data_IF_492055396382
#
_entry.id   IF_492055396382
#
_cell.length_a   1.000
_cell.length_b   1.000
_cell.length_c   1.000
_cell.angle_alpha   90.00
_cell.angle_beta   90.00
_cell.angle_gamma   90.00
#
_symmetry.space_group_name_H-M   'P 1'
#
loop_
_entity.id
_entity.type
_entity.pdbx_description
1 polymer ?
#
# COMPACT_ATOMS: atom_id res chain seq x y z
N UNK A 1 -80.43 10.68 55.87
CA UNK A 1 -78.73 10.78 56.12
C UNK A 1 -78.27 10.37 55.24
N UNK A 2 -77.79 10.02 54.13
CA UNK A 2 -77.34 9.29 53.00
C UNK A 2 -76.95 9.26 51.84
N UNK A 3 -77.23 10.69 51.68
CA UNK A 3 -77.46 11.19 50.25
C UNK A 3 -75.78 12.05 49.80
N UNK A 4 -75.15 12.25 50.38
CA UNK A 4 -73.81 12.92 50.40
C UNK A 4 -72.52 11.93 50.14
N UNK A 5 -72.74 10.89 49.88
CA UNK A 5 -71.44 9.99 49.49
C UNK A 5 -71.36 9.12 47.69
N UNK A 6 -72.19 9.61 47.38
CA UNK A 6 -72.22 9.27 45.25
C UNK A 6 -71.66 10.63 44.45
N UNK A 7 -71.86 12.44 45.44
CA UNK A 7 -71.08 12.92 44.17
C UNK A 7 -69.48 13.09 44.33
N UNK A 8 -69.04 12.80 45.66
CA UNK A 8 -67.69 12.74 45.69
C UNK A 8 -66.67 11.39 44.77
N UNK A 9 -67.81 10.48 44.52
CA UNK A 9 -67.36 8.88 43.82
C UNK A 9 -67.26 9.14 41.98
N UNK A 10 -67.82 10.44 41.89
CA UNK A 10 -67.89 10.61 40.54
C UNK A 10 -67.09 11.96 40.08
N UNK A 11 -66.45 12.62 41.21
CA UNK A 11 -65.49 13.63 40.62
C UNK A 11 -64.20 13.16 41.16
N UNK A 12 -63.66 11.82 41.45
CA UNK A 12 -62.68 11.24 41.11
C UNK A 12 -62.36 10.25 40.61
N UNK A 13 -63.44 9.78 39.62
CA UNK A 13 -63.70 9.15 38.47
C UNK A 13 -63.23 9.78 37.46
N UNK A 14 -63.64 11.21 37.28
CA UNK A 14 -63.25 11.96 36.27
C UNK A 14 -61.82 12.60 36.30
N UNK A 15 -61.19 12.31 37.76
CA UNK A 15 -59.70 12.94 37.79
C UNK A 15 -59.46 11.62 37.34
N UNK A 16 -59.56 10.29 37.01
CA UNK A 16 -58.47 9.13 36.96
C UNK A 16 -58.84 9.00 35.37
N UNK A 17 -59.75 9.19 34.81
CA UNK A 17 -60.11 9.04 33.25
C UNK A 17 -59.67 10.02 32.78
N UNK A 18 -59.35 11.10 32.98
CA UNK A 18 -58.71 12.29 32.53
C UNK A 18 -56.78 12.50 32.67
N UNK A 19 -56.60 11.28 33.80
CA UNK A 19 -54.71 10.92 33.87
C UNK A 19 -54.72 9.99 32.92
N UNK A 20 -55.53 8.82 32.93
CA UNK A 20 -55.14 8.15 31.74
C UNK A 20 -55.01 8.58 30.20
N UNK A 21 -56.18 9.55 29.89
CA UNK A 21 -56.00 10.13 28.83
C UNK A 21 -55.00 10.66 28.42
N UNK A 22 -54.96 11.44 28.96
CA UNK A 22 -52.94 12.62 29.02
C UNK A 22 -52.26 11.29 29.04
N UNK A 23 -51.96 10.67 30.13
CA UNK A 23 -50.58 9.98 29.86
C UNK A 23 -50.55 8.50 28.24
N UNK A 24 -51.77 8.02 27.97
CA UNK A 24 -51.88 7.77 26.70
C UNK A 24 -51.84 8.78 25.13
N UNK A 25 -52.05 9.83 25.47
CA UNK A 25 -51.29 10.66 24.72
C UNK A 25 -50.18 11.56 24.72
N UNK A 26 -49.53 11.38 25.51
CA UNK A 26 -48.40 11.28 25.63
C UNK A 26 -47.35 10.47 25.04
N UNK A 27 -47.45 8.92 25.66
CA UNK A 27 -47.25 7.90 24.93
C UNK A 27 -47.22 7.70 23.57
N UNK A 28 -48.38 8.38 22.50
CA UNK A 28 -48.40 7.98 21.39
C UNK A 28 -47.86 9.16 20.96
N UNK A 29 -47.55 10.57 21.43
CA UNK A 29 -45.94 11.51 20.85
C UNK A 29 -45.22 10.82 20.95
N UNK A 30 -44.71 9.98 22.00
CA UNK A 30 -43.38 9.29 22.22
C UNK A 30 -42.76 8.50 21.46
N UNK A 31 -43.96 7.80 21.06
CA UNK A 31 -44.07 6.35 19.85
C UNK A 31 -43.67 7.00 18.89
N UNK A 32 -44.69 8.32 18.51
CA UNK A 32 -44.22 8.67 17.07
C UNK A 32 -43.05 9.59 16.50
N UNK A 33 -42.84 10.46 17.46
CA UNK A 33 -41.27 11.53 17.82
C UNK A 33 -40.53 9.56 17.36
N UNK A 34 -39.78 8.58 18.35
CA UNK A 34 -39.30 7.56 18.28
C UNK A 34 -39.43 6.83 16.76
N UNK A 35 -40.51 6.43 16.37
CA UNK A 35 -40.54 6.17 15.06
C UNK A 35 -40.01 7.17 14.07
N UNK A 36 -40.02 8.38 14.13
CA UNK A 36 -39.70 9.35 12.42
C UNK A 36 -38.16 9.17 12.85
N UNK A 37 -37.47 9.22 14.53
CA UNK A 37 -35.89 9.23 14.91
C UNK A 37 -35.44 8.08 14.01
N UNK A 38 -36.25 7.01 14.43
CA UNK A 38 -35.88 5.47 13.56
C UNK A 38 -35.73 5.45 11.79
N UNK A 39 -36.61 6.03 11.55
CA UNK A 39 -37.15 5.96 10.44
C UNK A 39 -36.08 7.67 9.55
N UNK A 40 -35.78 8.56 10.07
CA UNK A 40 -34.84 9.50 10.16
C UNK A 40 -33.24 8.72 9.97
N UNK A 41 -32.83 8.46 10.95
CA UNK A 41 -31.46 7.55 11.30
C UNK A 41 -31.24 6.19 9.80
N UNK A 42 -32.59 5.28 9.87
CA UNK A 42 -32.50 4.76 8.70
C UNK A 42 -32.08 5.12 7.47
N UNK A 43 -32.96 6.43 7.14
CA UNK A 43 -32.64 7.04 5.73
C UNK A 43 -31.04 7.50 5.68
N UNK A 44 -30.37 8.51 6.60
CA UNK A 44 -29.46 8.50 6.34
C UNK A 44 -28.57 8.22 6.43
N UNK A 45 -28.51 6.31 7.38
CA UNK A 45 -27.74 5.18 6.71
C UNK A 45 -27.92 4.99 5.48
N UNK A 46 -28.92 4.76 4.76
CA UNK A 46 -29.67 4.01 3.92
C UNK A 46 -28.65 5.48 2.44
N UNK A 47 -28.34 6.49 2.80
CA UNK A 47 -27.82 7.57 1.71
C UNK A 47 -26.64 7.77 1.85
N UNK A 48 -26.04 7.39 3.38
CA UNK A 48 -24.36 7.29 3.86
C UNK A 48 -23.41 6.26 3.10
N UNK A 49 -22.85 7.26 2.12
CA UNK A 49 -22.03 6.33 1.03
C UNK A 49 -20.40 6.01 2.06
N UNK A 50 -20.63 6.57 3.43
CA UNK A 50 -19.22 6.11 4.42
C UNK A 50 -19.96 4.69 5.14
N UNK A 51 -21.34 4.35 5.22
CA UNK A 51 -21.74 3.27 6.14
C UNK A 51 -21.13 1.74 5.82
N UNK A 52 -20.90 1.56 4.43
CA UNK A 52 -20.02 0.60 3.76
C UNK A 52 -18.84 0.88 4.10
N UNK A 53 -18.26 1.49 4.11
CA UNK A 53 -16.73 1.43 5.19
C UNK A 53 -16.82 1.26 6.64
N UNK A 54 -17.78 1.32 7.36
CA UNK A 54 -17.66 1.33 8.73
C UNK A 54 -17.77 -0.75 8.91
N UNK A 55 -18.21 -1.39 8.15
CA UNK A 55 -18.48 -2.84 7.97
C UNK A 55 -17.14 -3.28 8.44
N UNK A 56 -16.75 -3.92 9.40
CA UNK A 56 -15.58 -4.49 9.66
C UNK A 56 -15.18 -6.08 8.70
N UNK A 57 -16.11 -6.59 8.23
CA UNK A 57 -16.11 -7.94 7.64
C UNK A 57 -15.95 -7.44 6.14
N UNK A 58 -16.06 -6.21 5.34
CA UNK A 58 -15.92 -5.81 4.25
C UNK A 58 -14.66 -4.89 4.27
N UNK A 59 -14.29 -4.38 5.58
CA UNK A 59 -13.23 -3.09 5.33
C UNK A 59 -11.85 -4.08 5.84
N UNK A 60 -11.97 -5.14 6.26
CA UNK A 60 -11.25 -5.72 7.63
C UNK A 60 -10.70 -4.63 8.48
N UNK A 61 -9.07 -4.29 8.35
CA UNK A 61 -8.15 -3.33 9.09
C UNK A 61 -8.53 -2.00 9.09
N UNK A 62 -9.37 -1.43 8.06
CA UNK A 62 -9.56 -0.39 7.54
C UNK A 62 -10.84 0.13 7.81
N UNK A 63 -11.82 -0.45 8.34
CA UNK A 63 -12.88 -0.15 9.09
C UNK A 63 -13.06 1.34 10.11
N UNK A 64 -13.99 2.28 9.41
CA UNK A 64 -14.30 3.17 10.16
C UNK A 64 -14.95 2.91 11.39
N UNK A 65 -15.08 3.63 12.22
CA UNK A 65 -15.93 3.49 13.48
C UNK A 65 -17.32 3.79 13.16
N UNK A 66 -18.63 3.16 13.59
CA UNK A 66 -19.81 3.55 12.99
C UNK A 66 -20.23 4.83 13.91
N UNK A 67 -21.06 6.07 13.22
CA UNK A 67 -21.44 6.64 13.64
C UNK A 67 -22.41 6.32 14.66
N UNK A 68 -22.55 6.84 16.08
CA UNK A 68 -23.75 6.51 16.75
C UNK A 68 -24.96 6.84 16.56
N UNK A 69 -25.86 6.43 17.27
CA UNK A 69 -27.12 6.57 16.49
C UNK A 69 -27.77 7.99 16.93
N UNK A 70 -27.46 8.67 18.14
CA UNK A 70 -27.66 9.99 17.96
C UNK A 70 -26.79 11.20 17.10
N UNK A 71 -25.60 10.82 16.99
CA UNK A 71 -24.57 11.58 15.58
C UNK A 71 -25.55 11.55 14.42
N UNK A 72 -26.07 10.60 13.95
CA UNK A 72 -26.69 9.77 12.59
C UNK A 72 -28.26 10.81 13.19
N UNK A 73 -28.58 10.55 13.86
CA UNK A 73 -30.19 11.47 13.81
C UNK A 73 -29.86 13.13 14.05
N UNK A 74 -28.59 13.52 14.37
CA UNK A 74 -28.05 15.01 13.89
C UNK A 74 -27.62 14.91 12.41
N UNK A 75 -27.34 14.06 11.67
CA UNK A 75 -27.05 14.45 10.31
C UNK A 75 -25.53 14.15 9.83
N UNK A 76 -25.00 13.67 11.20
CA UNK A 76 -23.71 13.09 10.92
C UNK A 76 -23.70 11.78 10.32
N UNK A 77 -22.46 12.14 9.15
CA UNK A 77 -22.61 10.87 8.24
C UNK A 77 -20.76 10.09 8.38
N UNK A 78 -20.93 8.60 8.32
CA UNK A 78 -19.73 7.99 8.33
C UNK A 78 -18.58 9.18 7.64
N UNK A 79 -17.14 9.50 7.88
CA UNK A 79 -16.23 9.74 7.38
C UNK A 79 -16.06 8.92 6.07
N UNK A 80 -15.55 9.64 5.26
CA UNK A 80 -15.44 9.08 3.41
C UNK A 80 -14.04 8.36 3.78
N UNK A 81 -13.59 7.23 3.65
CA UNK A 81 -12.21 6.55 4.07
C UNK A 81 -11.71 6.57 2.90
N UNK A 82 -10.16 7.13 3.48
CA UNK A 82 -9.23 7.54 2.80
C UNK A 82 -8.24 7.05 2.71
N UNK A 83 -7.46 6.07 1.66
CA UNK A 83 -5.96 5.48 1.55
C UNK A 83 -5.11 6.08 0.72
N UNK A 84 -3.89 5.70 0.88
CA UNK A 84 -2.88 6.29 0.37
C UNK A 84 -3.10 5.92 -1.34
N UNK A 85 -2.99 6.29 -2.58
CA UNK A 85 -2.94 5.79 -3.62
C UNK A 85 -1.83 4.54 -3.67
N UNK A 86 -1.84 3.93 -4.95
CA UNK A 86 -1.25 3.29 -5.37
C UNK A 86 -0.13 3.83 -5.55
N UNK A 87 0.21 4.69 -6.41
CA UNK A 87 1.35 5.67 -6.46
C UNK A 87 2.43 6.10 -5.15
N UNK A 88 1.43 6.75 -4.23
CA UNK A 88 2.06 6.49 -2.95
C UNK A 88 2.67 5.31 -2.07
N UNK A 89 1.84 4.30 -2.33
CA UNK A 89 2.66 2.68 -2.28
C UNK A 89 3.61 2.81 -3.06
N UNK A 90 3.82 2.58 -4.41
CA UNK A 90 5.07 2.41 -5.11
C UNK A 90 6.06 3.28 -4.94
N UNK A 91 5.79 4.97 -4.22
CA UNK A 91 6.63 5.77 -3.85
C UNK A 91 7.37 5.50 -2.28
N UNK A 92 6.87 4.98 -1.63
CA UNK A 92 7.16 4.12 -0.62
C UNK A 92 7.77 2.98 -0.31
N UNK A 93 7.71 2.31 -1.76
CA UNK A 93 8.66 0.92 -2.29
C UNK A 93 10.05 1.56 -2.80
N UNK A 94 9.90 2.95 -3.67
CA UNK A 94 10.85 3.42 -4.72
C UNK A 94 12.13 3.50 -3.01
N UNK A 95 11.35 4.17 -1.91
CA UNK A 95 11.97 4.39 -0.72
C UNK A 95 12.96 2.87 0.14
N UNK A 96 12.52 2.30 -0.37
CA UNK A 96 12.97 1.05 0.32
C UNK A 96 11.82 0.67 1.74
N UNK A 97 10.71 1.26 1.58
CA UNK A 97 10.41 1.17 2.88
C UNK A 97 9.55 0.16 2.98
N UNK A 98 9.56 -0.71 1.82
CA UNK A 98 8.92 -1.91 1.29
C UNK A 98 9.22 -2.72 0.32
N UNK A 99 9.29 -4.04 0.05
CA UNK A 99 9.90 -4.90 -1.31
C UNK A 99 8.80 -6.17 -2.00
N UNK A 100 9.52 -6.50 -3.14
CA UNK A 100 8.76 -7.49 -3.23
C UNK A 100 8.14 -8.42 -2.80
N UNK A 101 8.83 -8.73 -1.92
CA UNK A 101 9.03 -9.61 -0.77
C UNK A 101 8.09 -9.43 0.40
N UNK A 102 7.21 -8.32 0.88
CA UNK A 102 6.16 -8.23 0.84
C UNK A 102 4.84 -8.69 0.37
N UNK A 103 4.40 -8.63 -0.46
CA UNK A 103 3.84 -9.32 -1.46
C UNK A 103 3.58 -10.88 -0.97
N UNK A 104 4.81 -11.38 -0.70
CA UNK A 104 4.81 -13.32 -0.71
C UNK A 104 4.31 -13.62 0.49
N UNK A 105 4.26 -12.60 1.57
CA UNK A 105 3.79 -12.45 2.36
C UNK A 105 1.90 -12.00 2.92
N UNK A 106 1.49 -11.41 1.72
CA UNK A 106 0.18 -11.26 1.42
C UNK A 106 -0.59 -12.87 1.62
N UNK A 107 -1.98 -12.83 2.12
CA UNK A 107 -2.33 -13.94 2.81
C UNK A 107 -3.32 -14.60 1.33
N UNK A 108 -3.09 -15.70 1.17
CA UNK A 108 -4.06 -16.67 0.20
C UNK A 108 -5.42 -15.76 0.35
N UNK A 109 -5.92 -15.54 -0.23
CA UNK A 109 -7.77 -15.88 -0.20
C UNK A 109 -8.22 -14.07 -0.70
N UNK A 110 -9.45 -13.84 -1.05
CA UNK A 110 -10.90 -13.24 -0.99
C UNK A 110 -10.97 -12.40 -2.68
N UNK A 111 -11.92 -13.06 -3.57
CA UNK A 111 -11.71 -12.86 -5.00
C UNK A 111 -12.85 -11.21 -4.71
N UNK A 112 -12.86 -11.10 -3.85
CA UNK A 112 -14.47 -9.83 -3.79
C UNK A 112 -13.51 -8.66 -3.69
N UNK A 113 -12.13 -8.52 -2.43
CA UNK A 113 -11.98 -7.10 -2.00
C UNK A 113 -10.24 -7.60 -1.75
N UNK A 114 -9.60 -7.61 -3.47
CA UNK A 114 -8.17 -7.67 -3.69
C UNK A 114 -7.00 -6.78 -2.94
N UNK A 115 -7.67 -5.83 -2.56
CA UNK A 115 -6.13 -4.16 -2.46
C UNK A 115 -6.18 -4.67 -0.56
N UNK A 116 -7.13 -5.57 0.37
CA UNK A 116 -7.21 -5.16 1.69
C UNK A 116 -6.20 -5.97 1.54
N UNK A 117 -5.93 -7.43 1.23
CA UNK A 117 -4.87 -7.84 1.60
C UNK A 117 -3.33 -7.21 1.32
N UNK A 118 -3.20 -6.65 -0.16
CA UNK A 118 -2.71 -5.80 -0.97
C UNK A 118 -1.47 -5.02 0.71
N UNK A 119 -2.52 -4.00 0.75
CA UNK A 119 -2.42 -2.68 1.82
C UNK A 119 -2.24 -3.23 3.24
N UNK A 120 -2.76 -4.30 3.93
CA UNK A 120 -2.67 -4.94 5.32
C UNK A 120 -0.89 -5.70 5.36
N UNK A 121 -0.56 -6.14 4.36
CA UNK A 121 1.03 -7.05 4.22
C UNK A 121 1.55 -5.67 4.01
N UNK A 122 1.54 -4.59 3.48
CA UNK A 122 2.34 -3.78 3.12
C UNK A 122 2.29 -2.69 4.33
N UNK A 123 1.60 -2.28 5.38
CA UNK A 123 1.83 -1.60 6.22
C UNK A 123 1.83 -2.50 7.24
N UNK A 124 1.77 -3.86 7.71
CA UNK A 124 2.39 -4.87 8.63
C UNK A 124 4.23 -4.69 8.47
N UNK A 125 4.67 -4.49 6.93
CA UNK A 125 6.12 -4.40 7.39
C UNK A 125 6.58 -3.06 7.42
N UNK A 126 6.17 -2.12 6.92
CA UNK A 126 6.17 -0.30 7.51
C UNK A 126 6.15 -0.63 9.05
N UNK A 127 5.58 -0.98 9.78
CA UNK A 127 5.31 -1.08 10.99
C UNK A 127 6.86 -1.69 11.50
N UNK A 128 7.08 -2.71 11.08
CA UNK A 128 8.06 -3.63 11.96
C UNK A 128 9.04 -2.67 11.33
N UNK A 129 9.56 -2.40 10.15
CA UNK A 129 10.69 -0.88 10.12
C UNK A 129 10.55 0.15 10.77
N UNK A 130 9.26 0.88 11.42
CA UNK A 130 9.47 2.09 11.93
C UNK A 130 9.81 1.56 13.71
N UNK A 131 9.70 0.32 14.02
CA UNK A 131 10.14 0.38 15.52
C UNK A 131 8.88 0.75 15.94
N UNK A 132 7.93 0.73 15.73
CA UNK A 132 6.20 1.56 16.34
C UNK A 132 5.53 0.25 17.31
N UNK A 133 7.04 -0.40 17.76
CA UNK A 133 6.69 -0.81 19.00
C UNK A 133 6.98 -0.04 20.36
N UNK A 134 7.25 0.75 20.64
CA UNK A 134 7.38 2.18 21.58
C UNK A 134 5.59 2.53 22.24
N UNK A 135 4.68 2.03 21.84
CA UNK A 135 3.97 1.16 23.18
C UNK A 135 4.51 0.72 24.24
N UNK A 136 4.34 1.35 25.74
CA UNK A 136 5.15 1.19 26.99
C UNK A 136 6.01 -0.65 26.67
N UNK A 137 6.78 -1.20 27.08
CA UNK A 137 8.33 -0.52 28.06
C UNK A 137 9.04 -1.35 28.34
N UNK A 138 9.87 -2.14 27.64
CA UNK A 138 10.66 -3.05 27.82
C UNK A 138 11.52 -3.13 26.21
N UNK A 139 12.63 -3.33 26.07
CA UNK A 139 13.59 -3.20 24.94
C UNK A 139 14.13 -1.93 24.66
N UNK A 140 15.00 -1.67 25.39
CA UNK A 140 16.31 -1.22 24.71
C UNK A 140 16.68 -1.46 23.44
N UNK A 141 16.52 -0.32 22.31
CA UNK A 141 17.64 0.31 21.84
C UNK A 141 19.14 -0.73 21.20
N UNK A 142 19.72 -0.40 19.91
CA UNK A 142 20.40 -0.83 19.31
C UNK A 142 20.16 -2.21 18.41
N UNK A 143 19.16 -1.98 17.21
CA UNK A 143 18.95 -2.89 16.21
C UNK A 143 18.92 -2.70 14.91
N UNK A 144 19.05 -1.69 14.58
CA UNK A 144 18.48 -1.79 13.36
C UNK A 144 19.40 -0.85 12.22
N UNK A 145 20.75 -1.95 11.91
CA UNK A 145 21.47 -2.84 10.87
C UNK A 145 21.52 -3.89 10.86
N UNK A 146 20.34 -4.39 11.69
CA UNK A 146 20.67 -6.20 11.48
C UNK A 146 19.27 -6.64 11.22
N UNK A 147 18.22 -6.04 11.02
CA UNK A 147 16.75 -6.33 10.59
C UNK A 147 16.56 -7.26 8.82
N UNK A 148 17.60 -7.19 8.46
CA UNK A 148 17.78 -8.30 7.26
C UNK A 148 18.83 -9.28 7.45
N UNK A 149 19.43 -9.52 8.47
CA UNK A 149 20.68 -10.50 8.98
C UNK A 149 20.40 -11.09 9.82
N UNK A 150 19.51 -10.82 10.97
CA UNK A 150 18.78 -11.58 12.05
C UNK A 150 18.41 -13.13 12.02
N UNK A 151 17.06 -12.80 10.35
CA UNK A 151 16.97 -14.48 10.40
C UNK A 151 18.10 -14.98 9.14
N UNK A 152 18.88 -14.64 8.86
CA UNK A 152 20.12 -15.22 7.97
C UNK A 152 21.37 -16.46 9.32
N UNK A 153 21.17 -16.07 10.37
CA UNK A 153 22.20 -16.72 11.04
C UNK A 153 21.34 -17.88 12.12
N UNK A 154 20.54 -18.30 11.72
CA UNK A 154 19.93 -19.86 12.85
C UNK A 154 19.65 -21.13 11.60
N UNK A 155 21.25 -21.88 11.79
CA UNK A 155 20.94 -23.17 11.17
C UNK A 155 19.89 -24.12 11.80
N UNK A 156 18.91 -24.72 11.36
CA UNK A 156 17.30 -25.56 11.62
C UNK A 156 17.64 -25.85 13.02
N UNK A 157 16.44 -26.24 13.84
CA UNK A 157 16.34 -27.10 14.40
C UNK A 157 15.17 -26.97 14.99
N UNK A 158 13.88 -28.16 14.79
CA UNK A 158 12.94 -28.71 15.80
C UNK A 158 11.43 -27.39 15.04
N UNK A 159 10.74 -28.42 14.69
CA UNK A 159 9.26 -27.66 14.68
C UNK A 159 9.10 -26.97 15.85
N UNK A 160 8.75 -25.60 15.45
CA UNK A 160 7.92 -24.92 16.06
C UNK A 160 6.99 -24.23 14.77
N UNK A 161 5.65 -24.45 14.84
CA UNK A 161 4.32 -23.66 14.27
C UNK A 161 4.66 -22.96 14.85
N UNK A 162 5.31 -21.63 14.80
CA UNK A 162 5.50 -20.19 15.29
C UNK A 162 3.83 -20.06 15.30
N UNK A 163 3.33 -19.31 16.08
CA UNK A 163 1.73 -18.54 16.11
C UNK A 163 1.60 -17.57 15.66
N UNK A 164 1.47 -17.35 14.09
CA UNK A 164 1.13 -16.46 13.28
C UNK A 164 0.17 -15.91 13.64
N UNK A 165 -1.29 -16.63 14.05
CA UNK A 165 -2.05 -16.05 14.80
C UNK A 165 -1.92 -15.13 16.19
N UNK A 166 -0.73 -14.55 15.97
CA UNK A 166 -0.21 -12.93 17.12
C UNK A 166 -1.52 -12.54 16.39
N UNK A 167 -2.94 -12.46 17.18
CA UNK A 167 -4.07 -11.74 16.74
C UNK A 167 -4.44 -10.82 15.35
N UNK A 168 -4.70 -11.74 14.59
CA UNK A 168 -6.32 -10.82 13.73
C UNK A 168 -6.83 -9.43 14.51
N UNK A 169 -7.48 -10.49 15.58
CA UNK A 169 -7.98 -9.37 16.70
C UNK A 169 -6.91 -7.71 17.01
N UNK A 170 -5.83 -8.23 17.27
CA UNK A 170 -4.88 -6.94 17.46
C UNK A 170 -4.71 -6.04 16.30
N UNK A 171 -5.56 -6.25 15.25
CA UNK A 171 -5.27 -5.67 14.05
C UNK A 171 -6.96 -5.19 13.81
N UNK A 172 -7.68 -5.53 14.93
CA UNK A 172 -9.01 -5.37 14.69
C UNK A 172 -9.43 -3.67 15.73
N UNK A 173 -8.12 -3.52 16.71
CA UNK A 173 -8.51 -3.03 17.96
C UNK A 173 -8.45 -1.71 16.81
N UNK A 174 -8.68 -1.23 15.36
CA UNK A 174 -8.22 0.24 14.56
C UNK A 174 -9.12 1.09 14.82
N UNK A 175 -8.55 2.29 15.48
CA UNK A 175 -8.69 3.77 14.45
C UNK A 175 -7.10 4.15 14.29
N UNK A 176 -5.72 3.59 15.10
CA UNK A 176 -4.93 3.91 14.69
C UNK A 176 -3.82 3.60 13.45
N UNK A 177 -4.39 2.67 12.83
CA UNK A 177 -3.83 2.23 11.43
C UNK A 177 -3.55 3.78 9.83
N UNK A 178 -4.84 4.17 10.49
CA UNK A 178 -5.44 5.35 9.57
C UNK A 178 -4.42 6.58 9.96
N UNK A 179 -4.89 6.60 10.83
CA UNK A 179 -3.80 8.48 12.32
C UNK A 179 -2.57 7.57 12.25
N UNK A 180 -1.35 6.56 12.14
CA UNK A 180 -0.63 6.10 12.09
C UNK A 180 0.31 6.40 10.72
N UNK A 181 -0.52 6.47 9.71
CA UNK A 181 -0.05 6.95 7.92
C UNK A 181 -0.09 8.00 7.82
N UNK A 182 -1.04 8.84 8.95
CA UNK A 182 -1.12 10.09 8.65
C UNK A 182 -0.09 11.06 9.97
N UNK A 183 0.43 10.05 10.84
CA UNK A 183 1.69 10.01 11.57
C UNK A 183 3.12 9.63 10.73
N UNK A 184 2.99 8.64 10.11
CA UNK A 184 4.25 8.56 9.36
C UNK A 184 5.13 9.64 8.72
N UNK A 185 6.32 10.27 9.60
CA UNK A 185 7.20 10.87 9.16
C UNK A 185 7.22 11.28 7.30
N UNK A 186 6.71 12.34 6.84
CA UNK A 186 6.89 11.91 4.92
C UNK A 186 8.73 12.32 5.50
N UNK A 187 9.36 11.87 5.15
CA UNK A 187 10.35 11.65 5.30
C UNK A 187 11.47 13.06 5.06
N UNK A 188 12.00 13.43 6.01
CA UNK A 188 12.63 14.60 6.62
C UNK A 188 13.67 14.88 5.36
N UNK A 189 13.01 15.15 4.13
CA UNK A 189 14.08 15.84 3.35
C UNK A 189 13.62 17.53 2.86
N UNK A 190 14.02 18.54 3.70
CA UNK A 190 13.83 20.22 3.58
C UNK A 190 12.55 20.15 2.66
N UNK A 191 12.22 21.48 3.77
CA UNK A 191 11.84 22.24 3.42
C UNK A 191 10.38 22.66 2.55
N UNK A 192 10.08 21.89 1.77
CA UNK A 192 9.05 22.24 0.17
C UNK A 192 7.71 22.10 0.78
N UNK A 193 6.69 23.25 0.24
CA UNK A 193 5.35 23.30 0.38
C UNK A 193 4.56 22.16 -0.02
N UNK A 194 5.56 20.89 -0.89
CA UNK A 194 4.71 19.88 -1.78
C UNK A 194 3.52 19.58 -1.11
N UNK A 195 2.41 20.05 -1.61
CA UNK A 195 1.44 19.09 -1.13
C UNK A 195 1.36 17.06 -1.28
N UNK A 196 1.89 16.97 -0.22
CA UNK A 196 1.11 15.09 0.52
C UNK A 196 2.66 14.47 -1.26
N UNK A 197 3.66 14.46 -0.61
CA UNK A 197 4.01 13.07 -1.55
C UNK A 197 4.08 12.11 -0.38
N UNK A 198 4.49 10.83 -1.30
CA UNK A 198 4.15 9.57 -0.37
C UNK A 198 2.91 8.64 -0.03
N UNK A 199 3.11 8.42 0.94
CA UNK A 199 1.60 7.78 1.78
C UNK A 199 1.06 8.54 2.12
N UNK A 200 0.95 10.32 2.10
CA UNK A 200 0.13 11.09 2.41
C UNK A 200 -0.96 11.56 1.19
N UNK A 201 -0.40 11.17 0.14
CA UNK A 201 -1.38 11.07 -1.43
C UNK A 201 -2.47 10.31 -1.13
N UNK A 202 -3.43 10.63 -0.27
CA UNK A 202 -4.68 10.13 0.43
C UNK A 202 -5.62 10.00 -0.92
N UNK A 203 -6.31 8.86 -1.28
CA UNK A 203 -7.24 9.03 -2.43
C UNK A 203 -8.64 8.23 -1.20
N UNK A 204 -9.48 9.09 -1.99
CA UNK A 204 -10.94 8.36 -1.09
C UNK A 204 -11.70 7.66 -2.01
N UNK A 205 -11.88 5.81 -0.88
CA UNK A 205 -12.27 4.54 -1.39
C UNK A 205 -13.90 5.09 -1.84
N UNK A 206 -14.06 4.61 -3.59
CA UNK A 206 -14.97 4.89 -4.04
C UNK A 206 -16.25 3.69 -3.54
N UNK A 207 -16.83 3.49 -3.90
CA UNK A 207 -18.27 2.27 -3.67
C UNK A 207 -18.52 2.23 -5.43
N UNK A 208 -18.23 0.74 -6.01
CA UNK A 208 -18.70 0.65 -7.05
C UNK A 208 -19.37 -1.13 -6.87
N UNK A 209 -20.80 -1.10 -6.74
CA UNK A 209 -21.65 -2.01 -6.81
C UNK A 209 -21.90 -2.54 -4.95
N UNK A 210 -21.49 -1.09 -4.57
CA UNK A 210 -21.31 -1.85 -2.93
C UNK A 210 -20.10 -2.10 -2.48
N UNK A 211 -19.18 -2.12 -3.11
CA UNK A 211 -17.95 -3.11 -3.09
C UNK A 211 -16.54 -1.74 -2.95
N UNK A 212 -16.33 -1.48 -1.91
CA UNK A 212 -15.12 -0.79 -2.07
C UNK A 212 -14.30 -0.83 -2.98
N UNK A 213 -13.51 0.19 -3.26
CA UNK A 213 -12.18 0.07 -4.52
C UNK A 213 -12.13 1.36 -4.80
N UNK A 214 -10.69 1.06 -5.32
CA UNK A 214 -9.78 2.22 -4.77
C UNK A 214 -9.45 2.34 -6.64
N UNK A 215 -9.30 4.08 -6.66
CA UNK A 215 -9.36 4.34 -7.91
C UNK A 215 -8.02 4.95 -8.12
N UNK A 216 -7.03 3.60 -9.64
CA UNK A 216 -6.02 3.41 -9.95
C UNK A 216 -5.64 4.31 -11.58
N UNK A 217 -4.90 4.70 -11.97
CA UNK A 217 -4.20 5.20 -12.93
C UNK A 217 -3.92 4.54 -13.78
N UNK A 218 -3.39 4.85 -15.11
CA UNK A 218 -2.77 4.05 -15.87
C UNK A 218 -1.16 3.31 -15.63
N UNK A 219 -0.84 4.27 -15.10
CA UNK A 219 0.89 4.73 -14.79
C UNK A 219 0.95 3.90 -13.80
N UNK A 220 0.07 4.12 -12.38
CA UNK A 220 0.00 3.31 -11.29
C UNK A 220 0.13 2.12 -11.38
N UNK A 221 -0.95 1.78 -12.54
CA UNK A 221 -1.24 0.05 -12.85
C UNK A 221 -0.03 -0.44 -13.15
N UNK A 222 0.69 0.23 -14.35
CA UNK A 222 1.64 -0.75 -14.92
C UNK A 222 2.61 -0.68 -13.98
N UNK A 223 2.70 0.42 -13.63
CA UNK A 223 4.26 0.50 -12.15
C UNK A 223 3.73 -0.53 -11.37
N UNK A 224 2.47 -1.18 -10.72
CA UNK A 224 2.33 -1.73 -9.88
C UNK A 224 2.61 -3.14 -10.46
N UNK A 225 2.06 -3.16 -11.94
CA UNK A 225 2.55 -4.28 -12.44
C UNK A 225 3.98 -5.11 -12.95
N UNK A 226 5.07 -3.99 -12.99
CA UNK A 226 6.45 -3.98 -13.00
C UNK A 226 6.96 -4.75 -11.49
N UNK A 227 6.04 -4.28 -10.52
CA UNK A 227 6.74 -3.92 -9.43
C UNK A 227 6.40 -5.61 -8.47
N UNK A 228 5.75 -6.01 -9.24
CA UNK A 228 5.15 -7.37 -9.59
C UNK A 228 5.53 -8.48 -10.23
N UNK A 229 6.45 -7.53 -11.31
CA UNK A 229 7.26 -9.26 -12.25
C UNK A 229 5.97 -9.40 -12.81
N UNK A 230 5.18 -8.49 -13.49
CA UNK A 230 4.10 -9.05 -14.37
C UNK A 230 3.58 -9.01 -15.55
N UNK A 231 3.84 -9.88 -16.61
CA UNK A 231 3.47 -9.53 -17.92
C UNK A 231 1.67 -9.19 -17.76
N UNK A 232 1.38 -7.91 -18.34
CA UNK A 232 0.14 -7.97 -18.49
C UNK A 232 -0.13 -8.38 -20.10
N UNK A 233 -1.10 -9.19 -20.27
CA UNK A 233 -1.54 -9.42 -21.32
C UNK A 233 -2.78 -9.19 -22.08
N UNK A 234 -3.14 -8.81 -23.16
CA UNK A 234 -4.98 -9.00 -23.26
C UNK A 234 -5.49 -10.44 -23.69
N UNK A 235 -5.98 -11.27 -23.03
CA UNK A 235 -7.08 -12.21 -23.72
C UNK A 235 -7.48 -12.07 -24.86
N UNK A 236 -8.32 -13.08 -25.29
CA UNK A 236 -9.23 -13.25 -26.52
C UNK A 236 -10.28 -12.63 -26.42
N UNK A 237 -10.64 -12.88 -24.83
CA UNK A 237 -11.94 -12.87 -24.57
C UNK A 237 -12.08 -10.71 -24.13
N UNK A 238 -10.90 -10.50 -24.28
CA UNK A 238 -10.60 -8.87 -24.44
C UNK A 238 -10.08 -8.46 -22.75
N UNK A 239 -10.33 -9.19 -21.74
CA UNK A 239 -9.92 -8.91 -20.88
C UNK A 239 -8.44 -8.71 -20.70
N UNK A 240 -7.55 -8.05 -19.68
CA UNK A 240 -6.69 -8.27 -19.48
C UNK A 240 -5.64 -9.02 -18.34
N UNK A 241 -5.01 -10.07 -18.64
CA UNK A 241 -4.41 -10.46 -17.25
C UNK A 241 -2.79 -10.84 -17.25
N UNK A 242 -2.48 -10.85 -16.09
CA UNK A 242 -1.30 -11.45 -15.93
C UNK A 242 -0.78 -12.58 -14.69
N UNK A 243 0.34 -13.34 -14.24
CA UNK A 243 0.87 -13.60 -13.12
C UNK A 243 2.10 -12.94 -13.33
N UNK A 244 2.25 -12.82 -11.83
CA UNK A 244 3.61 -12.41 -11.57
C UNK A 244 4.02 -13.22 -10.88
N UNK A 245 5.39 -12.38 -10.17
CA UNK A 245 5.97 -13.05 -8.67
C UNK A 245 5.26 -13.63 -7.59
N UNK A 246 5.59 -14.08 -6.53
CA UNK A 246 5.30 -14.53 -5.48
C UNK A 246 3.83 -14.73 -5.31
N UNK A 247 3.22 -16.04 -7.13
CA UNK A 247 2.20 -16.56 -7.14
C UNK A 247 0.91 -15.66 -7.40
N UNK A 248 1.05 -14.26 -7.89
CA UNK A 248 0.12 -12.51 -7.81
C UNK A 248 -0.57 -13.00 -8.84
N UNK A 249 -1.81 -12.92 -9.47
CA UNK A 249 -2.54 -13.06 -10.19
C UNK A 249 -3.22 -11.55 -10.48
N UNK A 250 -3.15 -10.72 -11.57
CA UNK A 250 -3.58 -9.43 -12.00
C UNK A 250 -4.78 -9.86 -12.93
N UNK A 251 -6.19 -9.58 -12.85
CA UNK A 251 -7.21 -9.51 -13.68
C UNK A 251 -7.90 -8.24 -13.78
N UNK A 252 -7.85 -7.76 -14.92
CA UNK A 252 -8.25 -6.66 -15.83
C UNK A 252 -9.81 -6.52 -16.46
N UNK A 253 -11.16 -6.76 -15.56
CA UNK A 253 -12.22 -6.61 -16.60
C UNK A 253 -13.26 -6.10 -16.32
N UNK A 254 -13.26 -5.22 -17.62
CA UNK A 254 -14.57 -3.87 -18.45
C UNK A 254 -16.36 -4.96 -17.31
N UNK A 255 -16.48 -3.99 -16.51
CA UNK A 255 -17.71 -4.24 -15.96
C UNK A 255 -18.52 -3.12 -15.58
N UNK A 256 -19.58 -3.08 -16.56
CA UNK A 256 -20.47 -2.37 -16.70
C UNK A 256 -19.95 -0.75 -17.58
N UNK A 257 -19.45 0.18 -16.75
CA UNK A 257 -18.82 1.31 -17.14
C UNK A 257 -17.35 1.55 -16.63
N UNK A 258 -17.26 0.48 -15.86
CA UNK A 258 -15.74 0.91 -15.25
C UNK A 258 -14.78 -0.32 -15.32
N UNK A 259 -13.32 -0.18 -15.51
CA UNK A 259 -12.68 -1.17 -15.38
C UNK A 259 -12.54 -1.76 -14.08
N UNK A 260 -12.56 -2.76 -13.76
CA UNK A 260 -12.51 -3.42 -12.17
C UNK A 260 -11.33 -4.57 -12.39
N UNK A 261 -9.81 -3.78 -11.55
CA UNK A 261 -9.26 -4.68 -11.21
C UNK A 261 -9.18 -5.54 -9.89
N UNK A 262 -8.87 -7.06 -9.95
CA UNK A 262 -8.81 -8.27 -9.40
C UNK A 262 -7.24 -8.52 -9.10
N UNK A 263 -7.06 -8.20 -8.00
CA UNK A 263 -5.24 -8.75 -7.71
C UNK A 263 -5.81 -10.03 -6.39
N UNK A 264 -5.32 -10.91 -6.96
CA UNK A 264 -5.42 -12.65 -6.10
C UNK A 264 -3.80 -13.22 -6.17
N UNK A 265 -3.68 -13.81 -4.67
CA UNK A 265 -2.69 -14.71 -4.49
C UNK A 265 -2.84 -15.72 -4.68
N UNK A 266 -2.72 -16.65 -6.04
CA UNK A 266 -2.77 -18.01 -5.95
C UNK A 266 -2.14 -18.80 -4.45
N UNK A 267 -2.22 -20.07 -4.67
CA UNK A 267 -1.89 -21.19 -3.99
C UNK A 267 -0.62 -21.25 -4.05
N UNK A 268 0.66 -21.42 -3.36
CA UNK A 268 1.83 -21.58 -3.71
C UNK A 268 2.26 -23.37 -3.29
N UNK A 269 2.93 -24.05 -3.87
CA UNK A 269 3.72 -25.34 -3.22
C UNK A 269 5.07 -24.90 -2.73
N UNK A 270 4.96 -24.98 -1.33
CA UNK A 270 6.19 -24.81 -0.42
C UNK A 270 7.43 -24.40 -1.36
N UNK A 271 7.79 -25.54 -2.03
CA UNK A 271 9.18 -25.43 -2.92
C UNK A 271 8.85 -24.11 -3.79
N UNK A 272 8.21 -23.54 -3.92
CA UNK A 272 8.03 -22.53 -4.87
C UNK A 272 8.11 -20.96 -3.58
N UNK A 273 8.28 -21.24 -2.79
CA UNK A 273 8.38 -19.84 -1.53
C UNK A 273 9.85 -19.69 -2.23
N UNK A 274 9.79 -18.29 -2.19
CA UNK A 274 11.13 -17.59 -2.76
C UNK A 274 11.78 -17.56 -1.59
N UNK A 275 13.19 -18.02 -2.06
CA UNK A 275 14.52 -17.97 -0.98
C UNK A 275 14.41 -16.54 -0.27
N UNK A 276 14.89 -16.69 1.19
CA UNK A 276 14.96 -15.65 1.95
C UNK A 276 16.03 -14.85 0.97
N UNK A 277 15.80 -13.06 1.02
CA UNK A 277 15.87 -12.43 0.41
C UNK A 277 15.55 -12.23 -0.87
N UNK A 278 14.76 -12.62 -1.92
CA UNK A 278 15.09 -12.87 -3.00
C UNK A 278 13.69 -11.80 -3.65
N UNK A 279 13.95 -10.65 -2.34
CA UNK A 279 13.19 -9.64 -3.03
C UNK A 279 13.98 -8.76 -3.52
N UNK A 280 13.15 -7.75 -4.39
CA UNK A 280 13.42 -6.45 -5.43
C UNK A 280 12.94 -5.23 -5.04
N UNK A 281 13.80 -4.18 -5.21
CA UNK A 281 12.88 -2.69 -4.96
C UNK A 281 12.04 -2.56 -6.39
N UNK A 282 11.29 -1.50 -5.92
CA UNK A 282 9.98 -1.10 -6.79
C UNK A 282 11.29 -0.18 -8.00
N UNK A 283 11.90 0.45 -7.48
CA UNK A 283 12.86 0.98 -8.41
C UNK A 283 13.85 0.64 -9.71
N UNK A 284 14.18 -1.22 -8.90
CA UNK A 284 14.97 -1.68 -9.71
C UNK A 284 13.73 -2.46 -10.91
N UNK A 285 13.14 -2.85 -10.12
CA UNK A 285 11.93 -3.21 -11.25
C UNK A 285 11.37 -2.60 -12.52
N UNK A 286 11.33 -1.37 -12.17
CA UNK A 286 10.80 0.15 -13.36
C UNK A 286 12.21 -0.09 -13.87
N UNK A 287 13.08 0.42 -13.35
CA UNK A 287 14.32 0.63 -14.30
C UNK A 287 14.84 -0.72 -15.22
N UNK A 288 14.76 -1.72 -14.51
CA UNK A 288 15.16 -2.83 -15.14
C UNK A 288 14.03 -3.34 -16.73
N UNK A 289 12.91 -3.07 -16.36
CA UNK A 289 11.23 -3.10 -16.94
C UNK A 289 11.56 -2.04 -18.52
N UNK A 290 12.15 -0.75 -18.39
CA UNK A 290 12.76 0.19 -19.35
C UNK A 290 13.81 0.17 -19.98
N UNK A 291 14.92 -1.14 -19.76
CA UNK A 291 16.24 -1.08 -20.16
C UNK A 291 17.42 -0.25 -19.75
N UNK A 292 16.84 -0.23 -18.43
CA UNK A 292 17.84 0.78 -17.34
C UNK A 292 18.59 0.33 -16.33
N UNK A 293 19.52 0.26 -15.33
CA UNK A 293 20.08 -0.52 -14.43
C UNK A 293 20.46 1.18 -13.21
N UNK A 294 19.96 1.13 -12.44
CA UNK A 294 20.50 2.42 -11.37
C UNK A 294 21.63 1.99 -10.41
N UNK A 295 22.20 3.28 -10.79
CA UNK A 295 23.56 2.99 -9.96
C UNK A 295 24.04 3.85 -9.11
N UNK A 296 23.44 5.13 -9.10
CA UNK A 296 23.14 5.48 -7.96
C UNK A 296 22.03 6.45 -7.47
N UNK A 297 21.43 7.27 -6.31
CA UNK A 297 19.95 7.89 -6.17
C UNK A 297 20.50 9.36 -5.50
N UNK A 298 20.28 10.32 -6.08
CA UNK A 298 20.44 11.74 -5.84
C UNK A 298 18.68 11.62 -4.59
N UNK A 299 18.91 13.04 -4.12
CA UNK A 299 17.47 13.18 -3.62
C UNK A 299 15.95 13.35 -4.91
N UNK A 300 16.53 13.77 -5.93
CA UNK A 300 15.53 14.21 -6.72
C UNK A 300 15.81 13.61 -8.19
N UNK A 301 16.70 12.81 -8.08
CA UNK A 301 17.24 12.46 -9.93
C UNK A 301 17.48 10.68 -9.27
N UNK A 302 17.66 10.68 -10.65
CA UNK A 302 18.79 8.84 -9.95
C UNK A 302 19.45 8.90 -11.55
N UNK A 303 20.69 8.70 -11.15
CA UNK A 303 21.64 7.77 -12.34
C UNK A 303 21.97 6.53 -12.60
N UNK A 304 21.38 6.06 -13.65
CA UNK A 304 21.33 4.97 -14.47
C UNK A 304 21.93 4.74 -15.44
N UNK A 305 22.32 3.35 -16.32
CA UNK A 305 23.03 2.98 -17.22
C UNK A 305 21.97 2.53 -17.58
N UNK A 306 21.68 2.86 -19.25
CA UNK A 306 20.85 2.60 -19.99
C UNK A 306 21.50 1.31 -20.89
N UNK A 307 21.20 -0.01 -21.18
CA UNK A 307 21.66 -1.38 -21.72
C UNK A 307 21.02 -1.20 -22.77
N UNK A 308 21.69 -0.53 -23.85
CA UNK A 308 21.80 -0.80 -25.47
C UNK A 308 22.60 -1.95 -26.11
N UNK A 309 22.51 -2.55 -27.07
CA UNK A 309 23.41 -3.67 -27.36
C UNK A 309 24.62 -2.87 -27.23
N UNK A 310 25.11 -2.34 -27.44
CA UNK A 310 26.64 -1.90 -27.69
C UNK A 310 26.67 -1.67 -26.27
N UNK A 311 25.92 -1.19 -25.68
CA UNK A 311 26.46 -0.61 -23.94
C UNK A 311 26.51 -2.27 -23.41
N UNK A 312 25.68 -3.51 -23.60
CA UNK A 312 25.35 -4.82 -22.85
C UNK A 312 26.92 -5.47 -23.48
N UNK A 313 27.40 -4.98 -24.82
CA UNK A 313 28.40 -5.82 -25.37
C UNK A 313 29.95 -5.01 -24.81
N UNK A 314 29.95 -3.47 -24.29
CA UNK A 314 30.66 -2.85 -23.69
C UNK A 314 31.01 -3.15 -22.33
N UNK A 315 30.17 -3.80 -21.77
CA UNK A 315 29.99 -4.17 -20.11
C UNK A 315 30.41 -5.66 -19.98
N UNK A 316 30.28 -6.45 -20.84
CA UNK A 316 30.68 -7.67 -21.53
C UNK A 316 31.84 -8.12 -21.45
N UNK A 317 32.72 -7.01 -22.17
CA UNK A 317 34.04 -6.58 -22.50
C UNK A 317 34.59 -6.12 -22.06
N UNK A 318 34.12 -5.43 -20.51
CA UNK A 318 34.72 -4.77 -19.58
C UNK A 318 35.23 -3.05 -20.07
N UNK A 319 34.83 -2.81 -21.04
CA UNK A 319 34.93 -1.63 -21.76
C UNK A 319 34.17 -0.20 -21.08
N UNK A 320 34.81 0.93 -20.33
CA UNK A 320 34.18 1.99 -19.72
C UNK A 320 32.89 2.74 -20.47
N UNK A 321 32.07 3.12 -19.24
CA UNK A 321 30.54 3.44 -20.37
C UNK A 321 30.71 4.63 -19.88
N UNK A 322 30.30 6.11 -21.11
CA UNK A 322 30.38 7.46 -21.04
C UNK A 322 28.93 7.76 -20.60
N UNK A 323 28.69 9.33 -20.40
CA UNK A 323 27.48 10.06 -20.29
C UNK A 323 27.82 10.64 -21.79
N UNK A 324 27.13 10.43 -22.48
CA UNK A 324 27.23 11.70 -23.58
C UNK A 324 25.99 12.23 -23.50
N UNK A 325 25.66 12.51 -22.82
CA UNK A 325 24.24 13.88 -22.77
C UNK A 325 23.19 13.83 -23.68
N UNK A 326 22.75 12.46 -24.15
CA UNK A 326 21.99 12.30 -25.02
C UNK A 326 20.74 11.95 -24.62
N UNK A 327 19.53 11.93 -25.08
CA UNK A 327 18.39 11.44 -25.11
C UNK A 327 18.20 10.22 -24.75
N UNK A 328 17.47 9.73 -23.43
CA UNK A 328 17.28 8.38 -23.36
C UNK A 328 16.15 7.39 -23.61
N UNK A 329 15.74 7.98 -25.02
CA UNK A 329 14.73 7.13 -25.76
C UNK A 329 13.34 6.82 -25.12
N UNK A 330 12.21 6.36 -25.53
CA UNK A 330 11.16 6.59 -25.19
C UNK A 330 10.82 5.23 -24.04
N UNK A 331 11.31 4.47 -23.61
CA UNK A 331 11.98 3.94 -22.58
C UNK A 331 11.96 4.77 -21.34
N UNK A 332 12.84 5.57 -21.70
CA UNK A 332 13.46 6.28 -20.03
C UNK A 332 11.98 7.45 -20.15
N UNK A 333 11.54 7.85 -21.40
CA UNK A 333 9.94 8.81 -20.82
C UNK A 333 9.19 8.02 -20.85
N UNK A 334 8.76 7.05 -20.77
CA UNK A 334 7.93 6.03 -19.87
C UNK A 334 8.18 6.36 -18.33
N UNK A 335 10.08 5.68 -17.97
CA UNK A 335 10.26 5.20 -16.85
C UNK A 335 9.66 6.67 -16.13
N UNK A 336 9.89 7.87 -16.66
CA UNK A 336 9.79 9.31 -16.21
C UNK A 336 7.76 9.63 -15.53
N UNK A 337 6.72 8.62 -16.19
CA UNK A 337 5.40 8.94 -16.27
C UNK A 337 5.13 7.86 -15.41
N UNK A 338 5.88 6.91 -15.03
CA UNK A 338 5.68 6.24 -13.59
C UNK A 338 5.68 6.67 -12.16
N UNK A 339 4.87 6.32 -11.12
CA UNK A 339 4.61 6.72 -10.04
C UNK A 339 5.93 7.01 -9.23
N UNK A 340 6.63 7.81 -8.38
CA UNK A 340 7.41 8.19 -7.55
C UNK A 340 8.63 8.19 -8.60
N UNK A 341 8.39 9.31 -9.64
CA UNK A 341 9.20 9.16 -10.81
C UNK A 341 10.42 10.49 -10.30
N UNK A 342 11.64 10.17 -10.36
CA UNK A 342 12.68 11.37 -10.37
C UNK A 342 13.54 11.58 -11.51
N UNK A 343 14.47 12.47 -11.56
CA UNK A 343 14.18 13.02 -12.80
C UNK A 343 15.52 12.02 -13.11
N UNK A 344 15.53 11.14 -14.30
CA UNK A 344 16.81 10.04 -14.61
C UNK A 344 17.87 10.71 -15.59
N UNK A 345 19.28 10.18 -15.02
CA UNK A 345 20.35 10.75 -15.75
C UNK A 345 20.79 9.08 -16.14
N UNK A 346 20.70 9.52 -17.72
CA UNK A 346 20.80 7.99 -18.16
C UNK A 346 22.27 7.99 -18.91
N UNK A 347 23.36 7.37 -19.07
CA UNK A 347 24.61 6.97 -19.27
C UNK A 347 24.63 6.03 -20.26
N UNK A 348 24.51 5.89 -21.62
CA UNK A 348 24.98 5.09 -22.27
C UNK A 348 25.69 5.09 -23.83
N UNK A 349 26.78 6.19 -23.68
CA UNK A 349 27.86 5.92 -24.44
C UNK A 349 28.85 4.78 -24.02
N UNK A 350 30.02 4.72 -25.02
CA UNK A 350 31.30 3.63 -24.63
C UNK A 350 32.27 4.84 -25.23
N UNK A 351 33.43 4.26 -23.98
CA UNK A 351 34.47 4.99 -24.02
C UNK A 351 35.41 4.41 -25.21
N UNK A 352 36.21 5.29 -26.20
CA UNK A 352 36.64 4.94 -27.36
C UNK A 352 38.05 5.01 -27.11
N UNK A 353 38.43 5.30 -26.05
CA UNK A 353 39.88 5.09 -25.10
C UNK A 353 39.90 4.71 -23.58
N UNK A 354 40.50 3.24 -22.94
CA UNK A 354 39.89 2.91 -21.90
C UNK A 354 41.19 3.63 -20.98
N UNK A 355 42.17 4.20 -21.45
CA UNK A 355 42.97 4.68 -21.01
C UNK A 355 43.76 4.72 -19.61
N UNK A 356 44.07 3.77 -19.73
CA UNK A 356 44.71 2.64 -18.40
C UNK A 356 43.74 2.43 -16.88
N UNK A 357 42.40 3.27 -17.35
CA UNK A 357 41.56 2.68 -16.02
C UNK A 357 40.78 1.68 -15.92
N UNK A 358 40.25 1.72 -15.13
CA UNK A 358 39.96 0.26 -14.12
C UNK A 358 38.64 -0.27 -15.12
N UNK A 359 38.42 -1.59 -15.75
CA UNK A 359 37.62 -2.09 -16.62
C UNK A 359 36.29 -1.74 -16.43
N UNK A 360 35.13 -1.53 -17.02
CA UNK A 360 33.94 -1.14 -16.51
C UNK A 360 33.96 0.21 -15.95
N UNK A 361 34.51 1.16 -16.11
CA UNK A 361 34.20 2.04 -14.99
C UNK A 361 32.93 3.19 -16.00
N UNK A 362 32.38 3.62 -15.10
CA UNK A 362 31.06 4.69 -15.46
C UNK A 362 32.01 6.03 -15.48
N UNK A 363 31.93 6.92 -16.43
CA UNK A 363 32.55 8.01 -16.60
C UNK A 363 31.08 9.11 -16.95
N UNK A 364 31.11 10.52 -16.88
CA UNK A 364 30.63 11.40 -17.17
C UNK A 364 31.16 12.65 -18.29
N UNK A 365 30.43 12.85 -18.62
CA UNK A 365 30.87 13.81 -19.79
C UNK A 365 32.09 14.43 -19.87
N UNK A 366 32.78 14.72 -18.49
CA UNK A 366 34.19 15.31 -18.51
C UNK A 366 35.00 13.70 -18.64
N UNK A 367 34.50 13.03 -18.30
CA UNK A 367 35.37 11.80 -18.44
C UNK A 367 36.32 11.36 -16.83
N UNK A 368 35.50 12.14 -16.04
CA UNK A 368 35.48 11.40 -14.57
C UNK A 368 34.88 10.15 -13.97
N UNK A 369 35.50 9.72 -13.50
CA UNK A 369 34.69 8.30 -12.86
C UNK A 369 33.61 8.37 -11.92
N UNK A 370 32.17 8.06 -11.80
CA UNK A 370 31.46 8.31 -11.23
C UNK A 370 30.93 7.43 -10.33
N UNK A 371 31.63 6.26 -10.75
CA UNK A 371 30.89 4.24 -10.43
C UNK A 371 31.50 3.64 -11.53
N UNK A 372 31.19 2.00 -11.22
CA UNK A 372 31.92 1.16 -12.05
C UNK A 372 31.09 -0.05 -12.05
N UNK A 373 30.76 -0.60 -13.52
CA UNK A 373 30.41 -1.29 -13.53
C UNK A 373 30.13 -2.33 -12.62
N UNK A 374 31.24 -3.39 -12.26
CA UNK A 374 31.45 -4.22 -11.03
C UNK A 374 30.84 -4.06 -9.53
N UNK A 375 31.07 -2.67 -9.35
CA UNK A 375 30.47 -2.05 -8.14
C UNK A 375 28.76 -1.91 -8.09
N UNK A 376 28.21 -1.33 -8.96
CA UNK A 376 26.90 -1.55 -9.66
C UNK A 376 26.28 -3.01 -9.42
N UNK A 377 26.70 -3.50 -10.00
CA UNK A 377 26.32 -5.32 -10.22
C UNK A 377 26.50 -5.84 -8.85
N UNK A 378 27.43 -5.58 -7.83
CA UNK A 378 27.49 -6.15 -6.55
C UNK A 378 26.57 -5.15 -5.58
N UNK A 379 25.82 -3.56 -6.22
CA UNK A 379 24.94 -3.43 -5.50
C UNK A 379 23.78 -3.96 -5.66
N UNK A 380 23.16 -4.37 -6.89
CA UNK A 380 22.23 -5.29 -7.55
C UNK A 380 22.37 -6.45 -7.52
N UNK A 381 21.64 -6.42 -6.13
CA UNK A 381 21.63 -8.24 -5.27
C UNK A 381 20.57 -8.92 -6.14
N UNK A 382 21.42 -9.72 -7.11
CA UNK A 382 20.47 -10.37 -7.87
C UNK A 382 19.21 -11.51 -7.55
N UNK A 383 18.34 -10.99 -7.55
CA UNK A 383 17.22 -11.73 -7.29
C UNK A 383 17.25 -12.88 -6.22
N UNK A 384 17.55 -12.13 -4.64
CA UNK A 384 18.17 -13.76 -3.46
C UNK A 384 18.56 -14.74 -3.89
N UNK A 385 19.43 -14.82 -5.03
CA UNK A 385 21.03 -15.78 -4.72
C UNK A 385 22.62 -15.59 -3.99
N UNK A 386 22.38 -13.84 -3.71
CA UNK A 386 23.75 -13.09 -3.28
C UNK A 386 22.99 -12.22 -1.78
N UNK A 387 23.00 -12.26 -0.72
CA UNK A 387 22.86 -11.09 0.16
C UNK A 387 23.47 -9.88 -0.10
N UNK A 388 23.31 -8.54 -0.60
CA UNK A 388 23.54 -7.20 -0.65
C UNK A 388 25.62 -7.87 -0.57
N UNK A 389 26.07 -7.25 -1.65
CA UNK A 389 27.28 -8.00 -1.34
C UNK A 389 27.61 -6.98 -0.08
N UNK A 390 28.21 -7.60 0.84
CA UNK A 390 28.93 -6.86 2.18
C UNK A 390 29.73 -5.89 1.55
N UNK A 391 29.93 -4.60 2.22
CA UNK A 391 30.68 -3.40 1.99
C UNK A 391 32.21 -3.65 1.43
N UNK A 392 32.91 -4.89 2.05
CA UNK A 392 34.00 -5.55 2.13
C UNK A 392 34.14 -6.15 0.64
N UNK A 393 33.15 -6.70 -0.19
CA UNK A 393 33.16 -7.28 -1.36
C UNK A 393 32.66 -5.98 -2.29
N UNK A 394 31.66 -5.38 -1.97
CA UNK A 394 31.77 -3.93 -3.07
C UNK A 394 33.14 -3.14 -3.26
N UNK A 395 33.48 -3.02 -2.36
CA UNK A 395 35.31 -2.16 -2.37
C UNK A 395 36.14 -2.95 -2.72
N UNK A 396 36.47 -4.48 -2.84
CA UNK A 396 37.64 -5.54 -3.25
C UNK A 396 36.88 -5.60 -5.00
#
# INVERSE_FOLDING_TARGET
MSSSSSASSNADELGLSQTILTGVSLLAVFVAVFALGVERTRRVREYDKGHETTKADLMGCFSNKPVGWFASLLGRRAPVLALPSIGGLIEAADRSLWSSTTLDHMPEIHPELTWIPLYESIFDDLRVLHGLNKLPSEWSQSALTRSVFANMSRPGHGGHRSSLAVTRRGLLERGCLAEGIRKLPGAATGESKDEGKGLARLKAVWLVGKTPCIPVTREELVALSLVMGMPIAKSSDGHYAGIGAYGLSLDLAHTEANWKLTLVKGSRIPRHAPSMGSGYTSLMAKHLACGSIPFAEGGDWIRSVYVTDAVLAAVRDGVCIVDTQAYGGPSLEFLRRLPADKAVDAYYGIAEEQGGRDPGCILNANGEEVGSWARLVAGIAFGGLVPQADRNVVEA
#
